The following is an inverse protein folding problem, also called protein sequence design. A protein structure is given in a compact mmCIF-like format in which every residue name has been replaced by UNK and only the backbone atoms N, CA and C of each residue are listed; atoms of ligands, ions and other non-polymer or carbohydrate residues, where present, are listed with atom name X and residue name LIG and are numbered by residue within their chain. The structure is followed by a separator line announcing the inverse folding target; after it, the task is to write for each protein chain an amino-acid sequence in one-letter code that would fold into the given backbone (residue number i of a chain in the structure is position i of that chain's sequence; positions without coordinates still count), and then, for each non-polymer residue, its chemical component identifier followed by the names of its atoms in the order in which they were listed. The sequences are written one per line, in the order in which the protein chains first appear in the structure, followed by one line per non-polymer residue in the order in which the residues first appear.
data_IF_622809679280
#
_entry.id   IF_622809679280
#
_cell.length_a   1.000
_cell.length_b   1.000
_cell.length_c   1.000
_cell.angle_alpha   90.00
_cell.angle_beta   90.00
_cell.angle_gamma   90.00
#
_symmetry.space_group_name_H-M   'P 1'
#
loop_
_entity.id
_entity.type
_entity.pdbx_description
1 polymer ?
#
# COMPACT_ATOMS: atom_id res chain seq x y z
N UNK A 1 1.62 4.42 23.66
CA UNK A 1 3.02 4.01 23.53
C UNK A 1 3.02 2.68 23.00
N UNK A 2 3.31 1.57 23.33
CA UNK A 2 3.74 0.24 22.65
C UNK A 2 2.75 0.12 21.03
N UNK A 3 2.12 0.26 21.21
CA UNK A 3 0.49 -0.05 20.34
C UNK A 3 0.95 1.06 18.86
N UNK A 4 1.14 1.98 18.95
CA UNK A 4 1.19 3.43 17.68
C UNK A 4 2.58 2.72 17.32
N UNK A 5 3.85 2.25 18.23
CA UNK A 5 4.90 1.84 17.42
C UNK A 5 4.45 0.73 16.82
N UNK A 6 3.54 -0.72 16.64
CA UNK A 6 3.49 -1.05 16.48
C UNK A 6 2.60 -0.94 14.83
N UNK A 7 1.46 -0.19 15.14
CA UNK A 7 1.10 -0.05 13.83
C UNK A 7 1.78 0.72 12.76
N UNK A 8 2.46 1.80 13.12
CA UNK A 8 3.22 2.91 12.19
C UNK A 8 4.57 1.39 11.77
N UNK A 9 4.91 0.53 11.53
CA UNK A 9 5.92 0.03 11.33
C UNK A 9 5.28 -1.19 10.60
N UNK A 10 3.86 -1.48 10.60
CA UNK A 10 3.08 -2.35 9.71
C UNK A 10 2.57 -1.19 8.88
N UNK A 11 2.13 -0.12 9.15
CA UNK A 11 1.96 0.43 7.80
C UNK A 11 3.21 0.89 6.80
N UNK A 12 4.76 1.13 7.71
CA UNK A 12 5.66 1.47 6.79
C UNK A 12 5.74 0.52 5.91
N UNK A 13 5.52 -0.93 6.74
CA UNK A 13 6.02 -2.29 5.73
C UNK A 13 4.95 -2.05 4.58
N UNK A 14 3.38 -2.33 5.15
CA UNK A 14 2.59 -1.80 3.59
C UNK A 14 3.28 -0.73 2.84
N UNK A 15 3.67 0.05 3.00
CA UNK A 15 4.05 1.30 1.88
C UNK A 15 5.27 0.65 1.23
N UNK A 16 6.08 -0.30 1.72
CA UNK A 16 6.99 -1.03 1.19
C UNK A 16 6.58 -2.24 0.04
N UNK A 17 5.58 -2.86 0.78
CA UNK A 17 4.58 -3.26 -0.48
C UNK A 17 4.15 -2.85 -1.33
N UNK A 18 3.16 -1.37 -1.27
CA UNK A 18 3.06 -0.82 -2.28
C UNK A 18 4.06 -0.66 -3.39
N UNK A 19 4.88 0.15 -3.00
CA UNK A 19 5.93 0.96 -4.17
C UNK A 19 5.81 -0.66 -4.82
N UNK A 20 6.50 -1.70 -4.31
CA UNK A 20 6.89 -3.14 -4.81
C UNK A 20 5.59 -3.15 -5.89
N UNK A 21 4.47 -2.81 -5.83
CA UNK A 21 3.42 -3.06 -6.62
C UNK A 21 3.62 -2.08 -7.97
N UNK A 22 3.93 -0.85 -7.37
CA UNK A 22 3.90 0.01 -8.60
C UNK A 22 5.02 -0.25 -9.77
N UNK A 23 6.19 -0.13 -9.05
CA UNK A 23 7.36 -0.72 -9.63
C UNK A 23 7.06 -1.82 -10.80
N UNK A 24 6.83 -2.74 -10.01
CA UNK A 24 6.06 -3.99 -10.61
C UNK A 24 5.36 -3.80 -12.25
N UNK A 25 4.10 -2.47 -11.78
CA UNK A 25 3.39 -2.43 -13.22
C UNK A 25 3.97 -0.76 -13.72
N UNK A 26 4.86 -0.25 -13.59
CA UNK A 26 6.09 0.30 -14.41
C UNK A 26 6.86 -0.05 -15.21
N UNK A 27 6.73 -1.10 -15.20
CA UNK A 27 7.78 -1.90 -16.33
C UNK A 27 7.54 -1.56 -17.73
N UNK A 28 7.78 -0.51 -18.28
CA UNK A 28 7.40 -0.56 -19.39
C UNK A 28 8.37 -0.98 -20.88
N UNK A 29 9.49 -2.11 -20.56
CA UNK A 29 10.11 -2.47 -21.35
C UNK A 29 9.13 -4.14 -22.15
N UNK A 30 8.19 -3.84 -21.53
CA UNK A 30 7.27 -5.15 -21.92
C UNK A 30 6.14 -4.74 -23.07
N UNK A 31 6.12 -3.42 -23.09
CA UNK A 31 5.38 -2.63 -24.07
C UNK A 31 5.88 -2.74 -25.70
N UNK A 32 5.26 -3.39 -26.91
CA UNK A 32 5.65 -3.43 -28.06
C UNK A 32 4.79 -2.68 -28.71
N UNK A 33 5.33 -1.79 -29.12
CA UNK A 33 5.08 -0.43 -30.27
C UNK A 33 4.13 -0.75 -30.97
N UNK A 34 4.25 -2.16 -31.82
CA UNK A 34 3.62 -2.29 -33.14
C UNK A 34 2.23 -3.00 -32.56
N UNK A 35 2.20 -3.13 -31.47
CA UNK A 35 1.07 -4.02 -31.14
C UNK A 35 -0.53 -3.48 -30.30
N UNK A 36 -1.33 -3.09 -31.04
CA UNK A 36 -2.21 -1.56 -30.11
C UNK A 36 -2.72 -2.32 -28.62
N UNK A 37 -2.84 -4.29 -28.32
CA UNK A 37 -2.98 -4.46 -27.47
C UNK A 37 -2.28 -3.99 -26.42
N UNK A 38 -1.03 -4.18 -26.44
CA UNK A 38 0.20 -3.73 -25.56
C UNK A 38 0.27 -2.03 -25.13
N UNK A 39 -0.35 -1.52 -26.07
CA UNK A 39 -0.78 0.43 -25.80
C UNK A 39 -2.43 0.21 -24.58
N UNK A 40 -3.02 -0.81 -24.55
CA UNK A 40 -4.42 -0.45 -24.14
C UNK A 40 -3.37 -1.44 -22.64
N UNK A 41 -2.82 -1.86 -22.61
CA UNK A 41 -2.45 -2.82 -20.61
C UNK A 41 -1.35 -1.29 -20.71
N UNK A 42 -0.69 -0.88 -21.26
CA UNK A 42 0.10 0.32 -20.32
C UNK A 42 -0.80 1.15 -19.98
N UNK A 43 -1.47 1.62 -20.62
CA UNK A 43 -2.73 2.94 -20.25
C UNK A 43 -3.69 2.70 -18.97
N UNK A 44 -3.85 0.78 -18.91
CA UNK A 44 -4.45 0.33 -17.58
C UNK A 44 -3.48 0.43 -16.40
N UNK A 45 -2.43 0.00 -16.99
CA UNK A 45 -1.00 -0.09 -15.22
C UNK A 45 -1.16 1.57 -15.06
N UNK A 46 -1.16 2.33 -15.92
CA UNK A 46 -0.86 4.28 -15.68
C UNK A 46 -2.25 4.44 -14.83
N UNK A 47 -3.28 3.91 -15.00
CA UNK A 47 -4.21 4.37 -14.65
C UNK A 47 -4.58 3.67 -13.09
N UNK A 48 -3.96 2.14 -13.01
CA UNK A 48 -3.87 1.73 -11.52
C UNK A 48 -2.60 2.10 -10.71
N UNK A 49 -1.97 2.21 -11.23
CA UNK A 49 -0.55 3.38 -10.83
C UNK A 49 -1.04 4.62 -10.07
N UNK A 50 -1.90 5.87 -11.34
CA UNK A 50 -2.16 6.92 -10.17
C UNK A 50 -3.09 6.40 -8.76
N UNK A 51 -3.97 5.36 -9.38
CA UNK A 51 -5.27 5.33 -8.34
C UNK A 51 -4.26 4.43 -7.03
N UNK A 52 -3.75 3.64 -7.26
CA UNK A 52 -2.42 3.20 -6.27
C UNK A 52 -1.96 4.68 -4.93
N UNK A 53 -1.05 5.47 -6.12
CA UNK A 53 -0.35 6.84 -5.60
C UNK A 53 -1.34 7.36 -4.89
N UNK A 54 -2.47 8.22 -5.46
CA UNK A 54 -3.74 8.93 -5.09
C UNK A 54 -4.11 8.63 -3.60
N UNK A 55 -4.19 6.80 -3.33
CA UNK A 55 -4.85 6.15 -1.93
C UNK A 55 -3.17 6.57 -0.97
N UNK A 56 -2.31 6.22 -1.25
CA UNK A 56 -1.33 6.32 -0.64
C UNK A 56 -0.41 7.18 -0.58
N UNK A 57 -0.35 8.23 -1.49
CA UNK A 57 0.66 9.72 -1.32
C UNK A 57 0.49 10.28 0.36
N UNK A 58 -0.27 10.16 1.30
CA UNK A 58 -0.59 11.24 2.41
C UNK A 58 -0.10 10.18 3.63
N UNK A 59 0.08 8.73 3.40
CA UNK A 59 0.28 7.68 4.17
C UNK A 59 1.66 8.29 5.02
N UNK A 60 2.66 8.66 4.25
CA UNK A 60 3.89 8.31 4.71
C UNK A 60 3.66 9.64 6.25
N UNK A 61 3.71 11.05 5.41
CA UNK A 61 3.06 12.46 6.06
C UNK A 61 2.52 11.93 7.36
N UNK A 62 1.40 11.75 7.30
CA UNK A 62 0.16 11.27 8.07
C UNK A 62 0.60 10.06 9.54
N UNK A 63 1.20 9.19 8.81
CA UNK A 63 2.17 8.52 9.89
C UNK A 63 3.28 9.24 10.68
N UNK A 64 4.16 10.04 10.38
CA UNK A 64 5.01 9.99 10.55
C UNK A 64 5.19 11.84 11.33
N UNK A 65 4.99 12.38 10.76
CA UNK A 65 4.83 14.09 10.76
C UNK A 65 3.23 14.61 11.80
N UNK A 66 2.21 13.92 11.24
CA UNK A 66 0.83 13.60 11.85
C UNK A 66 0.07 12.81 12.23
N UNK A 67 0.49 12.32 12.91
CA UNK A 67 0.02 11.10 13.55
C UNK A 67 -1.64 11.27 14.44
N UNK A 68 -1.54 11.96 14.70
CA UNK A 68 -3.14 12.86 15.10
C UNK A 68 -4.25 13.30 14.05
N UNK A 69 -3.68 13.54 13.07
CA UNK A 69 -4.79 13.69 11.67
C UNK A 69 -4.83 12.57 11.27
N UNK A 70 -4.35 11.42 11.40
CA UNK A 70 -4.56 10.26 10.97
C UNK A 70 -5.80 9.27 10.94
N UNK A 71 -6.90 9.50 10.11
CA UNK A 71 -7.85 8.75 10.42
C UNK A 71 -7.67 7.86 9.67
N UNK A 72 -7.47 6.46 10.84
CA UNK A 72 -7.16 4.61 9.99
C UNK A 72 -8.10 4.48 9.11
N UNK A 73 -9.62 4.50 9.74
CA UNK A 73 -11.34 3.95 9.74
C UNK A 73 -10.96 4.41 8.20
N UNK A 74 -11.19 5.65 8.31
CA UNK A 74 -11.27 6.83 6.57
C UNK A 74 -10.69 6.46 5.61
N UNK A 75 -9.29 5.88 5.72
CA UNK A 75 -7.92 5.60 5.00
C UNK A 75 -8.29 4.07 4.50
N UNK A 76 -8.76 3.30 5.33
CA UNK A 76 -9.08 2.09 5.14
C UNK A 76 -10.56 1.31 4.00
N UNK A 77 -11.45 2.23 4.75
CA UNK A 77 -12.87 2.69 4.07
C UNK A 77 -12.59 3.30 2.36
N UNK A 78 -11.63 4.43 1.87
CA UNK A 78 -11.60 5.09 1.18
C UNK A 78 -10.24 3.94 -0.17
N UNK A 79 -9.47 3.19 0.91
CA UNK A 79 -9.26 2.04 0.10
C UNK A 79 -9.88 1.06 -0.60
N UNK A 80 -10.66 0.70 0.39
CA UNK A 80 -11.90 -0.21 0.08
C UNK A 80 -12.26 0.14 -1.06
N UNK A 81 -13.10 1.52 -1.24
CA UNK A 81 -13.69 2.39 -2.60
C UNK A 81 -13.02 2.16 -3.53
N UNK A 82 -11.84 2.80 -3.37
CA UNK A 82 -10.80 3.24 -4.55
C UNK A 82 -10.36 2.07 -5.48
N UNK A 83 -9.89 0.98 -4.69
CA UNK A 83 -9.26 -0.25 -4.85
C UNK A 83 -9.54 -1.62 -4.67
N UNK A 84 -11.19 -2.13 -4.71
CA UNK A 84 -11.61 -3.15 -4.08
C UNK A 84 -11.10 -4.29 -4.28
N UNK A 85 -10.27 -4.33 -5.40
CA UNK A 85 -9.69 -5.41 -5.84
C UNK A 85 -8.40 -6.05 -5.17
N UNK A 86 -7.62 -4.71 -4.34
CA UNK A 86 -6.16 -4.57 -4.00
C UNK A 86 -6.55 -4.67 -2.12
N UNK A 87 -7.75 -4.10 -2.04
CA UNK A 87 -7.85 -3.75 -0.62
C UNK A 87 -7.54 -5.26 0.12
N UNK A 88 -8.42 -6.32 0.24
CA UNK A 88 -8.02 -7.41 0.93
C UNK A 88 -6.50 -7.87 0.76
N UNK A 89 -6.11 -7.77 0.24
CA UNK A 89 -4.31 -7.92 -0.26
C UNK A 89 -3.62 -6.76 0.65
N UNK A 90 -3.69 -5.48 0.71
CA UNK A 90 -3.29 -4.74 1.45
C UNK A 90 -3.76 -4.92 3.06
N UNK A 91 -5.05 -4.84 3.14
CA UNK A 91 -5.70 -5.38 4.81
C UNK A 91 -4.99 -6.65 5.17
N UNK A 92 -4.72 -7.55 4.26
CA UNK A 92 -3.74 -8.91 4.93
C UNK A 92 -2.47 -8.73 5.13
N UNK A 93 -1.59 -7.83 4.21
CA UNK A 93 -0.11 -7.79 4.44
C UNK A 93 0.01 -6.97 5.99
N UNK A 94 -0.97 -6.02 6.08
CA UNK A 94 -0.89 -5.43 7.52
C UNK A 94 -1.02 -6.16 8.71
N UNK A 95 -2.07 -6.51 8.33
CA UNK A 95 -2.24 -7.79 9.73
C UNK A 95 -1.48 -8.93 9.85
N UNK A 96 -0.79 -9.27 8.66
CA UNK A 96 0.35 -10.10 9.26
C UNK A 96 0.88 -9.45 9.61
N UNK A 97 1.92 -8.42 9.53
CA UNK A 97 3.01 -7.36 9.77
C UNK A 97 2.72 -6.68 11.36
N UNK A 98 1.34 -6.46 11.78
CA UNK A 98 1.13 -6.76 13.04
C UNK A 98 0.92 -8.13 13.76
N UNK A 99 0.89 -8.85 13.50
CA UNK A 99 0.91 -10.52 13.89
C UNK A 99 2.36 -10.93 14.50
N UNK A 100 3.02 -10.76 13.43
CA UNK A 100 4.56 -11.03 13.19
C UNK A 100 5.29 -9.89 14.75
N UNK A 101 4.95 -8.75 14.70
CA UNK A 101 5.81 -7.43 15.52
C UNK A 101 4.99 -7.78 16.70
N UNK A 102 3.83 -8.23 16.99
CA UNK A 102 3.66 -8.92 18.53
C UNK A 102 3.70 -10.21 18.63
N UNK A 103 4.25 -11.25 17.88
CA UNK A 103 4.69 -12.54 18.36
C UNK A 103 6.19 -12.30 18.86
N UNK A 104 7.40 -11.14 17.99
CA UNK A 104 8.52 -11.21 17.60
C UNK A 104 8.70 -10.79 19.56
N UNK A 105 7.56 -9.62 20.04
CA UNK A 105 7.84 -8.88 20.98
C UNK A 105 7.86 -9.92 22.41
N UNK A 106 7.27 -10.57 22.33
CA UNK A 106 6.33 -11.99 23.39
C UNK A 106 7.34 -12.74 23.74
N UNK A 107 8.34 -13.14 22.70
CA UNK A 107 9.42 -13.73 22.53
C UNK A 107 10.45 -13.38 23.19
N UNK A 108 10.84 -12.01 23.38
CA UNK A 108 12.20 -11.04 23.73
C UNK A 108 11.86 -10.09 25.17
N UNK A 109 11.03 -10.89 26.03
CA UNK A 109 10.74 -10.91 27.53
C UNK A 109 10.63 -12.23 28.13
#
# INVERSE_FOLDING_TARGET
MKTETFKERAYVYLLYCVLLDIRSASYTHRIKWWNPASWVQAKNNVIEINNIADVFHNLPDLIVNRPDEFDEKWFWDYLRNRLPEKYEFYNKVFNEKINEIVRSTKHSC
#
